data_IF_459576912078
#
_entry.id   IF_459576912078
#
_cell.length_a   1.000
_cell.length_b   1.000
_cell.length_c   1.000
_cell.angle_alpha   90.00
_cell.angle_beta   90.00
_cell.angle_gamma   90.00
#
_symmetry.space_group_name_H-M   'P 1'
#
loop_
_entity.id
_entity.type
_entity.pdbx_description
1 polymer ?
#
# COMPACT_ATOMS: atom_id res chain seq x y z
N UNK A 1 46.94 -79.83 9.60
CA UNK A 1 45.87 -78.38 9.43
C UNK A 1 44.82 -78.78 7.98
N UNK A 2 43.89 -79.30 7.94
CA UNK A 2 42.94 -79.80 7.06
C UNK A 2 41.78 -78.52 6.91
N UNK A 3 42.10 -77.07 6.25
CA UNK A 3 41.56 -76.47 5.53
C UNK A 3 39.88 -76.72 4.87
N UNK A 4 38.81 -76.91 5.28
CA UNK A 4 37.92 -77.08 4.90
C UNK A 4 37.10 -76.13 3.82
N UNK A 5 37.37 -77.05 2.77
CA UNK A 5 37.08 -76.35 1.42
C UNK A 5 35.25 -76.12 1.70
N UNK A 6 34.32 -74.86 2.18
CA UNK A 6 33.49 -74.85 2.28
C UNK A 6 32.51 -75.65 1.64
N UNK A 7 31.12 -76.27 1.40
CA UNK A 7 30.24 -76.77 0.77
C UNK A 7 29.69 -75.94 -0.38
N UNK A 8 29.12 -76.46 -1.15
CA UNK A 8 28.59 -75.62 -2.19
C UNK A 8 26.94 -75.08 -1.98
N UNK A 9 26.31 -75.71 -0.88
CA UNK A 9 25.08 -75.62 -0.70
C UNK A 9 25.11 -74.16 0.52
N UNK A 10 26.57 -74.46 1.26
CA UNK A 10 26.92 -73.18 2.47
C UNK A 10 27.03 -71.68 1.19
N UNK A 11 28.04 -71.93 0.62
CA UNK A 11 28.34 -70.71 -0.45
C UNK A 11 27.06 -69.75 -0.90
N UNK A 12 25.84 -71.01 -1.19
CA UNK A 12 24.47 -70.12 -1.78
C UNK A 12 23.82 -69.76 -0.41
N UNK A 13 23.70 -70.17 0.56
CA UNK A 13 23.37 -69.57 1.88
C UNK A 13 23.48 -68.42 2.05
N UNK A 14 25.12 -68.28 2.32
CA UNK A 14 25.58 -67.25 2.41
C UNK A 14 25.00 -65.82 1.68
N UNK A 15 25.31 -66.18 -0.13
CA UNK A 15 24.99 -65.16 -1.29
C UNK A 15 24.01 -64.82 -1.14
N UNK A 16 22.73 -65.57 -0.77
CA UNK A 16 21.10 -65.28 -0.50
C UNK A 16 21.20 -64.44 0.68
N UNK A 17 21.76 -64.59 2.13
CA UNK A 17 21.53 -64.15 2.81
C UNK A 17 22.20 -62.43 2.65
N UNK A 18 22.96 -62.17 2.26
CA UNK A 18 24.00 -61.01 2.17
C UNK A 18 22.90 -60.37 1.15
N UNK A 19 22.25 -60.70 0.03
CA UNK A 19 21.86 -59.95 -1.09
C UNK A 19 20.81 -59.67 -0.07
N UNK A 20 19.79 -60.36 0.71
CA UNK A 20 18.42 -60.07 1.15
C UNK A 20 18.91 -58.54 2.25
N UNK A 21 20.19 -59.27 2.75
CA UNK A 21 20.30 -57.86 4.11
C UNK A 21 20.67 -56.41 3.18
N UNK A 22 21.35 -56.80 2.21
CA UNK A 22 21.34 -55.30 1.36
C UNK A 22 20.33 -54.87 0.69
N UNK A 23 19.11 -55.81 0.18
CA UNK A 23 17.54 -55.15 -0.01
C UNK A 23 17.12 -54.56 1.39
N UNK A 24 16.99 -55.24 2.21
CA UNK A 24 16.80 -54.33 2.84
C UNK A 24 17.28 -53.25 3.68
N UNK A 25 18.86 -53.06 3.57
CA UNK A 25 19.29 -51.92 3.98
C UNK A 25 19.04 -50.70 3.01
N UNK A 26 19.22 -50.91 1.78
CA UNK A 26 18.60 -50.13 0.61
C UNK A 26 17.20 -49.97 0.70
N UNK A 27 16.46 -50.17 1.27
CA UNK A 27 14.77 -49.88 1.51
C UNK A 27 14.82 -49.18 2.65
N UNK A 28 15.39 -49.35 4.02
CA UNK A 28 16.21 -48.50 5.34
C UNK A 28 16.58 -47.56 4.77
N UNK A 29 17.36 -47.75 4.47
CA UNK A 29 18.25 -46.19 3.95
C UNK A 29 17.18 -45.31 2.67
N UNK A 30 16.42 -45.82 1.90
CA UNK A 30 15.47 -45.04 0.88
C UNK A 30 14.23 -44.30 2.15
N UNK A 31 13.83 -45.38 2.85
CA UNK A 31 13.11 -44.97 4.00
C UNK A 31 13.49 -43.64 4.79
N UNK A 32 14.05 -43.85 5.03
CA UNK A 32 15.21 -43.02 5.75
C UNK A 32 15.04 -41.27 5.35
N UNK A 33 15.95 -41.60 4.25
CA UNK A 33 15.75 -40.23 2.99
C UNK A 33 14.31 -39.57 2.75
N UNK A 34 13.80 -40.89 2.95
CA UNK A 34 12.26 -39.99 2.44
C UNK A 34 11.39 -38.90 3.58
N UNK A 35 12.07 -39.58 4.62
CA UNK A 35 11.27 -39.13 5.92
C UNK A 35 12.67 -37.97 6.01
N UNK A 36 13.47 -37.50 5.98
CA UNK A 36 14.28 -36.33 6.00
C UNK A 36 13.94 -35.28 4.78
N UNK A 37 13.88 -36.04 3.62
CA UNK A 37 13.01 -34.90 2.66
C UNK A 37 11.80 -34.52 2.95
N UNK A 38 10.72 -35.49 3.59
CA UNK A 38 9.47 -34.65 4.01
C UNK A 38 9.58 -33.86 5.04
N UNK A 39 10.54 -34.21 5.80
CA UNK A 39 10.48 -33.20 7.19
C UNK A 39 11.62 -31.90 6.85
N UNK A 40 12.37 -31.57 5.92
CA UNK A 40 13.28 -30.51 5.07
C UNK A 40 12.37 -29.61 4.37
N UNK A 41 10.83 -30.42 3.58
CA UNK A 41 9.94 -29.78 2.99
C UNK A 41 9.17 -29.09 4.02
N UNK A 42 8.76 -29.55 5.22
CA UNK A 42 7.96 -28.89 6.22
C UNK A 42 7.95 -27.17 6.84
N UNK A 43 9.34 -27.97 7.12
CA UNK A 43 10.45 -27.11 7.75
C UNK A 43 10.59 -26.06 6.74
N UNK A 44 10.65 -25.90 5.27
CA UNK A 44 10.75 -24.73 4.41
C UNK A 44 9.46 -24.20 4.11
N UNK A 45 8.72 -24.70 4.42
CA UNK A 45 6.94 -24.19 3.79
C UNK A 45 6.78 -23.79 4.99
N UNK A 46 6.85 -24.12 6.30
CA UNK A 46 6.99 -23.30 7.93
C UNK A 46 7.58 -21.90 7.54
N UNK A 47 8.91 -21.85 7.18
CA UNK A 47 9.85 -20.74 7.11
C UNK A 47 8.99 -20.05 6.44
N UNK A 48 8.70 -20.34 4.92
CA UNK A 48 8.00 -19.58 4.30
C UNK A 48 6.93 -18.86 4.53
N UNK A 49 6.05 -19.40 5.00
CA UNK A 49 5.27 -18.80 5.93
C UNK A 49 5.45 -17.56 6.71
N UNK A 50 5.95 -18.18 8.15
CA UNK A 50 6.31 -17.29 8.58
C UNK A 50 7.47 -16.01 8.22
N UNK A 51 8.05 -16.35 7.09
CA UNK A 51 8.76 -15.02 6.41
C UNK A 51 7.76 -14.06 6.15
N UNK A 52 6.55 -14.54 5.07
CA UNK A 52 5.35 -14.47 4.66
C UNK A 52 4.69 -13.37 5.82
N UNK A 53 4.38 -13.61 6.99
CA UNK A 53 3.53 -13.57 8.14
C UNK A 53 4.38 -12.41 8.34
N UNK A 54 5.63 -12.22 8.73
CA UNK A 54 6.53 -11.27 9.29
C UNK A 54 6.86 -10.16 8.35
N UNK A 55 6.66 -10.55 7.08
CA UNK A 55 7.17 -9.12 5.72
C UNK A 55 5.71 -7.90 6.04
N UNK A 56 4.15 -9.38 6.02
CA UNK A 56 3.51 -8.59 6.50
C UNK A 56 2.78 -7.97 7.38
N UNK A 57 3.20 -8.48 8.53
CA UNK A 57 2.84 -7.65 10.27
C UNK A 57 3.91 -6.38 9.96
N UNK A 58 5.64 -6.84 9.59
CA UNK A 58 6.46 -5.18 9.08
C UNK A 58 5.68 -4.30 8.47
N UNK A 59 5.15 -4.66 6.85
CA UNK A 59 4.63 -3.74 6.29
C UNK A 59 3.42 -2.98 6.92
N UNK A 60 2.63 -3.87 7.17
CA UNK A 60 1.67 -2.93 8.23
C UNK A 60 1.62 -2.24 9.05
N UNK A 61 2.71 -2.47 9.97
CA UNK A 61 3.46 -1.63 11.41
C UNK A 61 3.81 -0.41 10.32
N UNK A 62 4.63 -0.69 9.54
CA UNK A 62 5.11 0.44 8.64
C UNK A 62 4.41 1.82 8.24
N UNK A 63 3.33 0.93 7.41
CA UNK A 63 2.22 1.90 6.66
C UNK A 63 1.27 2.84 8.41
N UNK A 64 0.63 2.11 9.44
CA UNK A 64 0.35 2.29 10.43
C UNK A 64 1.23 3.46 11.12
N UNK A 65 2.66 3.26 11.26
CA UNK A 65 3.67 4.33 11.77
C UNK A 65 3.28 5.77 10.77
N UNK A 66 3.41 5.16 9.52
CA UNK A 66 3.52 6.65 8.95
C UNK A 66 2.34 7.41 9.36
N UNK A 67 0.90 6.97 9.12
CA UNK A 67 -0.32 7.55 9.45
C UNK A 67 -0.68 7.76 10.93
N UNK A 68 0.44 7.54 11.57
CA UNK A 68 0.29 8.41 13.49
C UNK A 68 1.44 9.48 12.86
N UNK A 69 2.12 9.24 12.38
CA UNK A 69 2.87 10.30 12.16
C UNK A 69 2.22 11.84 11.02
N UNK A 70 1.69 11.38 10.23
CA UNK A 70 0.65 12.60 9.77
C UNK A 70 -0.33 12.96 10.17
N UNK A 71 -0.94 12.21 11.09
CA UNK A 71 -2.08 12.77 12.34
C UNK A 71 -1.51 13.63 13.15
N UNK A 72 0.07 13.11 13.60
CA UNK A 72 0.91 13.67 14.53
C UNK A 72 0.99 15.41 13.87
N UNK A 73 2.11 15.40 12.68
CA UNK A 73 2.20 16.34 11.98
C UNK A 73 1.05 17.08 11.34
N UNK A 74 -0.48 16.86 11.18
CA UNK A 74 -1.38 17.47 10.83
C UNK A 74 -1.98 18.54 11.93
N UNK A 75 -1.94 17.68 13.34
CA UNK A 75 -2.03 18.46 14.90
C UNK A 75 -1.15 19.45 14.92
N UNK A 76 0.34 19.01 15.19
CA UNK A 76 1.14 20.25 15.78
C UNK A 76 1.11 21.75 14.40
N UNK A 77 0.55 21.33 13.10
CA UNK A 77 0.58 22.57 11.84
C UNK A 77 -1.15 22.70 12.79
N UNK A 78 -1.68 22.53 13.01
CA UNK A 78 -3.16 23.30 13.36
C UNK A 78 -2.77 23.65 14.78
N UNK A 79 -2.66 23.35 15.78
CA UNK A 79 -2.58 23.69 16.93
C UNK A 79 -1.46 24.68 17.16
N UNK A 80 0.04 24.89 16.81
CA UNK A 80 1.21 25.57 17.37
C UNK A 80 1.50 26.79 16.39
N UNK A 81 1.46 26.29 15.19
CA UNK A 81 1.61 27.20 13.63
C UNK A 81 0.44 28.08 13.16
N UNK A 82 -0.52 27.81 12.95
CA UNK A 82 -1.92 28.27 12.49
C UNK A 82 -2.01 29.27 13.89
N UNK A 83 -2.12 29.39 15.20
CA UNK A 83 -2.29 29.97 16.32
C UNK A 83 -0.96 31.00 16.23
N UNK A 84 0.16 30.70 15.97
CA UNK A 84 1.50 31.93 16.04
C UNK A 84 0.57 32.82 15.04
N UNK A 85 0.79 32.19 13.71
CA UNK A 85 0.28 32.80 12.31
C UNK A 85 -1.25 34.02 12.47
N UNK A 86 -1.94 33.27 13.19
CA UNK A 86 -3.03 34.13 13.91
C UNK A 86 -3.02 35.35 14.54
N UNK A 87 -2.16 34.84 15.40
CA UNK A 87 -1.63 35.77 16.71
C UNK A 87 -0.74 37.57 15.90
N UNK A 88 -0.02 36.61 14.86
CA UNK A 88 0.69 37.72 14.35
C UNK A 88 0.31 38.36 13.57
N UNK A 89 -0.93 38.34 12.80
CA UNK A 89 -2.03 38.67 11.70
C UNK A 89 -2.66 39.41 12.41
N UNK A 90 -3.14 39.16 13.90
CA UNK A 90 -3.96 40.41 14.77
C UNK A 90 -2.29 41.51 15.07
N UNK A 91 -1.89 41.23 15.57
CA UNK A 91 -0.88 42.17 15.94
C UNK A 91 -0.69 43.27 14.92
N UNK A 92 -0.04 42.58 13.66
CA UNK A 92 -0.40 43.89 12.54
C UNK A 92 -1.40 44.33 12.36
N UNK A 93 -2.85 43.69 12.52
CA UNK A 93 -4.19 44.94 12.77
C UNK A 93 -4.17 45.86 13.44
N UNK A 94 -3.15 45.89 14.53
CA UNK A 94 -3.28 46.55 15.43
C UNK A 94 -2.34 47.90 15.58
N UNK A 95 -1.25 47.78 14.58
CA UNK A 95 -0.59 49.23 14.25
C UNK A 95 -1.79 50.03 13.86
N UNK A 96 -1.58 51.26 14.02
CA UNK A 96 -2.81 52.70 13.61
C UNK A 96 -1.80 53.35 13.56
N UNK A 97 -0.29 53.85 14.07
CA UNK A 97 -0.13 54.91 13.61
C UNK A 97 1.64 54.56 13.38
N UNK A 98 1.19 54.80 11.45
CA UNK A 98 1.73 54.44 10.69
C UNK A 98 1.47 55.39 9.22
N UNK A 99 3.20 55.94 8.95
CA UNK A 99 2.42 56.93 7.32
C UNK A 99 2.43 56.04 6.36
N UNK A 100 1.84 56.00 5.28
CA UNK A 100 1.06 55.73 3.99
C UNK A 100 2.09 54.92 3.18
N UNK A 101 3.51 54.43 3.29
CA UNK A 101 4.46 53.71 2.79
C UNK A 101 4.47 52.56 4.05
N UNK A 102 4.39 52.47 5.13
CA UNK A 102 4.17 51.60 6.07
C UNK A 102 2.78 51.23 6.46
N UNK A 103 1.75 51.68 5.93
CA UNK A 103 0.54 51.08 5.66
C UNK A 103 0.38 50.07 4.83
N UNK A 104 1.16 50.70 3.72
CA UNK A 104 0.85 49.67 2.60
C UNK A 104 1.80 48.45 2.96
N UNK A 105 2.94 47.87 3.38
CA UNK A 105 3.92 46.79 3.54
C UNK A 105 2.83 46.53 4.93
N UNK A 106 2.04 46.69 5.96
CA UNK A 106 1.81 46.21 6.98
C UNK A 106 0.79 45.39 6.33
N UNK A 107 -0.21 45.86 5.57
CA UNK A 107 -1.22 45.45 4.40
C UNK A 107 -0.87 43.91 3.62
N UNK A 108 0.47 44.73 2.92
CA UNK A 108 0.80 43.18 1.98
C UNK A 108 1.08 42.26 3.29
N UNK A 109 1.84 42.85 3.84
CA UNK A 109 2.16 41.38 5.29
C UNK A 109 0.96 40.47 5.35
N UNK A 110 0.03 41.39 6.24
CA UNK A 110 -1.29 41.08 6.33
C UNK A 110 -1.91 39.50 5.59
N UNK A 111 -1.88 40.09 4.35
CA UNK A 111 -2.02 39.54 2.78
C UNK A 111 -1.62 37.95 2.70
N UNK A 112 -0.36 38.19 3.04
CA UNK A 112 0.89 37.26 2.99
C UNK A 112 0.51 36.26 4.09
N UNK A 113 0.72 36.77 5.54
CA UNK A 113 0.17 35.74 6.44
C UNK A 113 -1.33 34.99 6.15
N UNK A 114 -2.37 35.70 5.33
CA UNK A 114 -3.56 35.12 5.59
C UNK A 114 -3.01 33.99 4.28
N UNK A 115 -2.41 33.95 3.48
CA UNK A 115 -2.13 33.36 2.41
C UNK A 115 -1.71 31.77 2.93
N UNK A 116 -0.51 32.16 4.05
CA UNK A 116 0.36 31.46 4.67
C UNK A 116 -0.53 30.22 5.69
N UNK A 117 -1.71 30.93 6.43
CA UNK A 117 -2.38 30.44 7.36
C UNK A 117 -3.46 29.68 6.40
N UNK A 118 -3.87 29.60 5.30
CA UNK A 118 -4.75 28.89 4.27
C UNK A 118 -4.12 28.04 3.47
N UNK A 119 -2.85 28.13 3.11
CA UNK A 119 -1.86 27.33 2.53
C UNK A 119 -1.96 25.46 3.88
N UNK A 120 -1.53 26.39 4.37
CA UNK A 120 -1.41 25.18 6.62
C UNK A 120 -2.44 24.24 6.57
N UNK A 121 -3.42 25.52 6.32
CA UNK A 121 -4.67 24.73 6.96
C UNK A 121 -5.05 23.58 5.61
N UNK A 122 -5.12 24.00 4.53
CA UNK A 122 -4.75 22.85 3.34
C UNK A 122 -3.79 21.50 3.37
N UNK A 123 -2.99 22.07 3.80
CA UNK A 123 -1.40 20.94 4.13
C UNK A 123 -2.28 20.29 4.79
N UNK A 124 -2.59 20.79 6.46
CA UNK A 124 -2.91 20.01 7.42
C UNK A 124 -4.02 19.17 7.41
N UNK A 125 -5.33 19.20 6.38
CA UNK A 125 -6.38 18.46 5.80
C UNK A 125 -5.51 17.82 5.03
N UNK A 126 -5.16 17.83 4.06
CA UNK A 126 -4.68 17.11 3.74
C UNK A 126 -3.80 15.87 4.01
N UNK A 127 -3.27 15.90 5.23
CA UNK A 127 -2.34 14.86 6.38
C UNK A 127 -3.32 14.00 7.02
N UNK A 128 -4.68 14.69 7.55
CA UNK A 128 -5.09 14.03 8.81
C UNK A 128 -6.13 13.18 8.20
N UNK A 129 -5.86 12.05 9.24
CA UNK A 129 -6.75 11.14 9.25
C UNK A 129 -8.42 11.45 9.43
N UNK A 130 -9.10 12.32 10.44
CA UNK A 130 -10.07 12.80 10.88
C UNK A 130 -10.76 13.74 10.16
N UNK A 131 -10.45 14.11 8.94
CA UNK A 131 -10.72 15.44 7.62
C UNK A 131 -11.31 13.93 6.83
N UNK A 132 -10.90 13.01 6.64
CA UNK A 132 -11.38 11.39 5.85
C UNK A 132 -12.20 11.06 6.54
N UNK A 133 -12.50 10.74 7.34
CA UNK A 133 -13.23 10.04 8.44
C UNK A 133 -14.71 10.97 8.72
N UNK A 134 -14.95 12.17 8.52
CA UNK A 134 -15.96 13.54 8.56
C UNK A 134 -16.64 13.39 7.60
N UNK A 135 -15.73 13.73 6.66
CA UNK A 135 -15.92 14.02 4.95
C UNK A 135 -16.65 12.35 4.23
N UNK A 136 -16.09 11.67 4.15
CA UNK A 136 -16.05 10.20 3.92
C UNK A 136 -15.17 10.56 2.11
N UNK A 137 -14.77 9.06 1.67
CA UNK A 137 -14.01 8.57 0.50
C UNK A 137 -14.19 9.79 -0.33
N UNK A 138 -15.67 9.92 -0.88
CA UNK A 138 -15.97 10.00 -2.62
C UNK A 138 -15.45 12.00 -1.75
N UNK A 139 -16.40 12.60 -1.16
CA UNK A 139 -16.06 13.97 -1.07
C UNK A 139 -14.80 14.37 -0.96
N UNK A 140 -13.81 13.56 0.00
CA UNK A 140 -12.20 13.92 -0.33
C UNK A 140 -11.55 13.90 -1.34
N UNK A 141 -11.79 12.72 -2.46
CA UNK A 141 -11.62 12.99 -3.52
C UNK A 141 -11.90 14.08 -4.72
N UNK A 142 -13.30 14.30 -4.95
CA UNK A 142 -13.90 15.61 -5.42
C UNK A 142 -13.31 16.53 -4.75
N UNK A 143 -12.76 17.00 -3.19
CA UNK A 143 -11.87 18.32 -3.04
C UNK A 143 -10.54 17.95 -3.60
N UNK A 144 -10.12 17.08 -3.20
CA UNK A 144 -8.43 16.80 -4.57
C UNK A 144 -8.64 16.84 -5.40
N UNK A 145 -9.41 16.74 -6.35
CA UNK A 145 -9.81 16.83 -7.63
C UNK A 145 -10.11 18.67 -8.09
N UNK A 146 -10.92 19.44 -7.72
CA UNK A 146 -11.23 20.79 -7.34
C UNK A 146 -10.09 21.47 -7.30
N UNK A 147 -9.42 20.93 -6.40
CA UNK A 147 -8.27 21.50 -6.28
C UNK A 147 -7.19 21.90 -7.20
N UNK A 148 -6.75 20.30 -7.57
CA UNK A 148 -5.89 19.92 -9.14
C UNK A 148 -6.60 20.96 -10.51
N UNK A 149 -7.65 21.29 -10.21
CA UNK A 149 -8.34 21.51 -11.50
C UNK A 149 -7.96 23.14 -11.62
N UNK A 150 -8.42 23.69 -10.17
CA UNK A 150 -8.01 24.93 -10.04
C UNK A 150 -6.48 25.48 -10.17
N UNK A 151 -5.46 24.77 -10.24
CA UNK A 151 -4.10 24.37 -10.29
C UNK A 151 -3.77 24.74 -11.79
N UNK A 152 -4.57 24.26 -12.30
CA UNK A 152 -4.41 24.39 -13.95
C UNK A 152 -2.74 23.44 -14.26
N UNK A 153 -2.66 22.28 -13.43
CA UNK A 153 -1.58 21.61 -13.90
C UNK A 153 -2.07 20.84 -14.88
N UNK A 154 -3.43 19.81 -14.65
CA UNK A 154 -3.43 19.15 -15.04
C UNK A 154 -5.66 18.89 -14.82
N UNK A 155 -5.85 18.61 -15.84
CA UNK A 155 -7.26 18.87 -15.87
C UNK A 155 -7.86 16.97 -15.36
N UNK A 156 -8.63 16.92 -14.44
CA UNK A 156 -9.21 15.72 -13.48
C UNK A 156 -10.87 16.01 -13.66
N UNK A 157 -11.37 14.43 -14.09
CA UNK A 157 -12.47 14.30 -13.85
C UNK A 157 -13.20 13.13 -12.77
N UNK A 158 -13.58 13.39 -12.01
CA UNK A 158 -14.28 11.74 -11.46
C UNK A 158 -15.55 11.73 -11.37
N UNK A 159 -15.83 10.25 -11.76
CA UNK A 159 -17.27 9.94 -11.65
C UNK A 159 -17.32 9.04 -10.85
N UNK A 160 -18.72 8.63 -10.23
CA UNK A 160 -19.14 7.89 -9.30
C UNK A 160 -20.52 7.08 -9.70
N UNK A 161 -20.48 5.60 -9.62
CA UNK A 161 -21.46 4.65 -10.06
C UNK A 161 -21.82 4.02 -8.96
N UNK A 162 -22.99 4.02 -9.05
CA UNK A 162 -23.56 3.16 -7.71
C UNK A 162 -24.05 3.75 -6.54
N UNK A 163 -24.63 3.22 -5.69
CA UNK A 163 -24.96 3.82 -4.27
C UNK A 163 -23.97 3.58 -2.79
N UNK A 164 -23.52 4.96 -2.60
CA UNK A 164 -22.52 5.28 -2.17
C UNK A 164 -23.20 4.94 -0.43
N UNK A 165 -22.29 3.83 -0.18
CA UNK A 165 -22.21 3.49 0.78
C UNK A 165 -20.90 3.35 1.92
N UNK A 166 -20.72 3.52 3.58
CA UNK A 166 -19.39 3.38 4.05
C UNK A 166 -18.94 2.46 3.93
N UNK A 167 -17.53 2.41 3.53
CA UNK A 167 -16.45 1.34 3.40
C UNK A 167 -15.62 1.01 4.67
N UNK A 168 -16.09 1.50 5.62
CA UNK A 168 -15.25 1.68 6.72
C UNK A 168 -13.77 2.69 7.33
N UNK A 169 -13.44 3.20 7.71
CA UNK A 169 -12.85 4.10 8.05
C UNK A 169 -11.18 4.06 7.59
N UNK A 170 -10.39 2.50 8.15
CA UNK A 170 -9.67 2.54 7.71
C UNK A 170 -9.07 2.39 6.32
N UNK A 171 -10.43 1.50 5.73
CA UNK A 171 -10.23 1.46 3.80
C UNK A 171 -10.30 2.51 3.36
N UNK A 172 -11.25 3.77 3.64
CA UNK A 172 -11.46 4.98 3.59
C UNK A 172 -10.53 5.47 3.07
N UNK A 173 -9.35 5.81 4.30
CA UNK A 173 -8.14 6.29 4.52
C UNK A 173 -6.84 5.33 3.17
N UNK A 174 -6.76 4.10 3.77
CA UNK A 174 -5.86 3.20 2.50
C UNK A 174 -6.30 3.50 1.03
N UNK A 175 -7.96 3.86 0.46
CA UNK A 175 -8.42 3.62 -0.60
C UNK A 175 -7.75 5.56 -1.12
N UNK A 176 -8.02 6.08 -0.13
CA UNK A 176 -7.39 7.47 -0.63
C UNK A 176 -6.12 8.09 -0.45
N UNK A 177 -5.44 6.85 -0.03
CA UNK A 177 -3.57 7.88 0.13
C UNK A 177 -3.42 6.59 -1.34
N UNK A 178 -3.88 5.79 -1.28
CA UNK A 178 -3.67 5.04 -3.12
C UNK A 178 -4.25 6.43 -4.09
N UNK A 179 -5.31 6.86 -4.62
CA UNK A 179 -5.86 7.88 -5.01
C UNK A 179 -4.61 8.91 -4.79
N UNK A 180 -3.99 9.60 -3.88
CA UNK A 180 -3.33 10.45 -3.52
C UNK A 180 -1.99 10.57 -4.00
N UNK A 181 -1.37 8.91 -3.79
CA UNK A 181 -0.10 8.55 -4.52
C UNK A 181 -0.33 8.24 -5.84
N UNK A 182 -1.36 8.03 -6.57
CA UNK A 182 -1.62 7.88 -8.11
C UNK A 182 -1.50 8.99 -8.70
N UNK A 183 -2.11 10.26 -8.21
CA UNK A 183 -2.61 11.73 -8.87
C UNK A 183 -0.99 11.88 -8.64
N UNK A 184 0.02 11.87 -7.99
CA UNK A 184 0.99 12.51 -7.51
C UNK A 184 2.05 11.68 -8.41
N UNK A 185 1.81 10.44 -9.22
CA UNK A 185 2.87 10.13 -9.68
C UNK A 185 2.41 10.95 -11.17
N UNK A 186 1.05 11.21 -11.84
CA UNK A 186 0.59 11.12 -12.81
C UNK A 186 1.46 12.89 -12.70
N UNK A 187 1.33 13.67 -11.55
CA UNK A 187 1.55 15.25 -11.78
C UNK A 187 2.96 15.28 -12.18
N UNK A 188 3.93 14.25 -11.61
CA UNK A 188 5.16 14.20 -11.10
C UNK A 188 5.85 13.16 -12.50
N UNK A 189 5.62 12.45 -12.87
CA UNK A 189 6.02 11.53 -13.87
C UNK A 189 5.50 11.32 -15.29
N UNK A 190 4.25 11.37 -15.58
CA UNK A 190 3.65 10.79 -16.47
C UNK A 190 3.40 12.39 -17.93
N UNK A 191 3.77 13.44 -17.35
CA UNK A 191 3.53 14.59 -18.57
C UNK A 191 1.47 14.49 -18.80
N UNK A 192 0.75 14.15 -18.71
CA UNK A 192 -0.69 13.96 -18.68
C UNK A 192 -1.47 15.07 -18.66
N UNK A 193 -2.40 15.31 -19.61
CA UNK A 193 -3.23 16.54 -19.43
C UNK A 193 -4.83 16.24 -18.91
N UNK A 194 -5.46 14.69 -18.56
CA UNK A 194 -6.32 14.63 -18.37
C UNK A 194 -5.93 13.52 -17.17
N UNK A 195 -6.59 13.85 -16.31
CA UNK A 195 -6.68 12.29 -15.10
C UNK A 195 -8.40 12.01 -15.23
N UNK A 196 -8.61 11.07 -15.39
CA UNK A 196 -9.76 10.37 -14.82
C UNK A 196 -9.96 9.28 -13.88
N UNK A 197 -11.10 9.62 -12.71
CA UNK A 197 -11.40 8.94 -11.39
C UNK A 197 -12.24 8.22 -11.94
N UNK A 198 -12.73 6.96 -10.97
CA UNK A 198 -13.90 6.38 -11.35
C UNK A 198 -14.01 5.76 -10.15
N UNK A 199 -15.19 6.11 -9.45
CA UNK A 199 -15.33 5.23 -8.38
C UNK A 199 -16.81 4.54 -8.09
N UNK A 200 -16.81 3.12 -8.18
CA UNK A 200 -17.82 2.11 -8.80
C UNK A 200 -18.42 1.17 -7.36
N UNK A 201 -19.64 1.92 -6.53
CA UNK A 201 -20.18 1.18 -5.89
C UNK A 201 -21.06 0.08 -5.72
N UNK A 202 -20.59 -1.29 -5.99
CA UNK A 202 -21.98 -2.50 -5.96
C UNK A 202 -22.19 -2.96 -4.44
N UNK A 203 -22.53 -4.45 -4.33
CA UNK A 203 -22.95 -4.74 -3.18
C UNK A 203 -21.69 -5.55 -2.38
N UNK A 204 -21.05 -5.68 -3.88
CA UNK A 204 -20.22 -7.10 -3.00
C UNK A 204 -18.58 -6.65 -3.14
N UNK A 205 -18.26 -5.75 -4.05
CA UNK A 205 -17.61 -5.17 -4.59
C UNK A 205 -17.48 -3.89 -4.69
N UNK A 206 -16.38 -2.55 -4.00
CA UNK A 206 -16.20 -1.68 -4.53
C UNK A 206 -14.96 -1.29 -5.19
N UNK A 207 -14.79 -0.55 -6.07
CA UNK A 207 -13.87 -0.36 -7.64
C UNK A 207 -13.15 0.94 -7.37
N UNK A 208 -11.59 1.49 -7.05
CA UNK A 208 -11.78 3.13 -7.39
C UNK A 208 -10.62 2.50 -8.71
N UNK A 209 -10.57 3.42 -9.51
CA UNK A 209 -9.75 3.25 -10.67
C UNK A 209 -9.16 4.82 -11.33
N UNK A 210 -8.22 5.01 -11.30
CA UNK A 210 -7.49 6.19 -11.71
C UNK A 210 -6.77 6.24 -13.06
N UNK A 211 -7.31 6.83 -14.48
CA UNK A 211 -6.34 6.71 -15.72
C UNK A 211 -5.63 8.05 -15.71
N UNK A 212 -4.72 8.13 -16.14
CA UNK A 212 -3.93 9.30 -16.57
C UNK A 212 -3.85 8.49 -18.36
N UNK A 213 -3.34 10.03 -19.19
CA UNK A 213 -3.41 9.37 -20.39
C UNK A 213 -1.86 10.56 -20.39
N UNK A 214 -1.01 10.17 -19.80
CA UNK A 214 0.41 10.66 -19.91
C UNK A 214 1.41 9.62 -21.02
N UNK A 215 2.84 9.51 -20.31
CA UNK A 215 3.63 9.01 -21.53
C UNK A 215 4.12 7.47 -20.83
N UNK A 216 3.28 7.20 -20.11
CA UNK A 216 3.09 5.56 -19.75
C UNK A 216 4.23 5.03 -19.65
N UNK A 217 5.10 3.81 -18.88
CA UNK A 217 5.92 3.17 -19.15
C UNK A 217 6.37 1.65 -19.41
N UNK A 218 6.88 0.85 -19.32
CA UNK A 218 6.90 -0.71 -19.53
C UNK A 218 7.20 -0.75 -17.86
N UNK A 219 6.30 -1.35 -17.66
CA UNK A 219 6.65 -2.48 -16.30
C UNK A 219 7.68 -3.00 -15.92
N UNK A 220 8.20 -3.62 -17.36
CA UNK A 220 9.28 -4.59 -16.49
C UNK A 220 10.73 -3.92 -17.16
N UNK A 221 10.63 -2.65 -16.80
CA UNK A 221 11.61 -1.76 -16.71
C UNK A 221 12.08 -0.50 -15.83
N UNK A 222 11.04 -0.90 -14.47
CA UNK A 222 11.38 -0.52 -13.81
C UNK A 222 11.85 -0.83 -12.48
N UNK A 223 13.62 -0.52 -12.39
CA UNK A 223 14.11 -0.60 -10.65
C UNK A 223 13.46 -0.13 -10.25
N UNK A 224 13.59 -1.11 -8.67
CA UNK A 224 13.23 -1.37 -7.23
C UNK A 224 13.53 0.40 -6.80
N UNK A 225 14.18 1.45 -7.15
CA UNK A 225 14.02 2.95 -6.81
C UNK A 225 12.68 2.76 -7.14
N UNK A 226 12.59 3.32 -8.50
CA UNK A 226 11.99 4.14 -9.28
C UNK A 226 10.34 3.82 -9.28
N UNK A 227 10.29 2.93 -9.05
CA UNK A 227 8.48 1.91 -8.56
C UNK A 227 8.40 1.79 -7.57
N UNK A 228 8.85 2.38 -6.68
CA UNK A 228 8.36 2.50 -5.00
C UNK A 228 6.87 3.01 -4.57
N UNK A 229 6.59 4.31 -5.58
CA UNK A 229 5.42 4.44 -5.17
C UNK A 229 4.28 3.41 -5.78
N UNK A 230 4.42 2.66 -6.75
CA UNK A 230 3.41 1.32 -7.19
C UNK A 230 3.35 0.42 -6.47
N UNK A 231 4.84 0.21 -5.76
CA UNK A 231 5.00 -1.09 -4.90
C UNK A 231 3.75 -0.44 -3.45
N UNK A 232 4.32 0.79 -2.98
CA UNK A 232 3.42 1.24 -1.98
C UNK A 232 1.91 0.65 -2.12
N UNK A 233 2.05 1.44 -3.39
CA UNK A 233 0.09 1.14 -3.91
C UNK A 233 -0.42 -0.44 -3.74
N UNK A 234 0.61 -1.11 -4.25
CA UNK A 234 0.01 -2.58 -4.59
C UNK A 234 -0.26 -2.88 -2.62
N UNK A 235 0.92 -2.62 -1.79
CA UNK A 235 1.25 -2.60 -0.52
C UNK A 235 -0.18 -2.47 0.31
N UNK A 236 -0.35 -0.94 0.43
CA UNK A 236 -1.48 -0.07 1.17
C UNK A 236 -2.96 -1.08 0.31
N UNK A 237 -2.76 -1.40 -0.67
CA UNK A 237 -4.82 -2.27 -1.12
C UNK A 237 -4.34 -4.07 -0.55
N UNK A 238 -3.01 -4.47 -0.60
CA UNK A 238 -3.09 -5.84 0.30
C UNK A 238 -3.55 -5.68 2.18
N UNK A 239 -2.89 -4.41 2.43
CA UNK A 239 -3.67 -4.27 3.92
C UNK A 239 -5.02 -4.61 4.13
N UNK A 240 -5.87 -3.70 3.33
CA UNK A 240 -7.21 -3.76 3.47
C UNK A 240 -7.92 -4.94 2.83
N UNK A 241 -7.42 -5.93 2.59
CA UNK A 241 -7.53 -7.34 1.38
C UNK A 241 -8.43 -6.85 0.01
N UNK A 242 -8.14 -5.55 -0.46
CA UNK A 242 -7.82 -4.92 -1.79
C UNK A 242 -6.93 -6.25 -2.82
N UNK A 243 -7.33 -5.66 -4.19
CA UNK A 243 -6.35 -6.09 -5.51
C UNK A 243 -5.96 -4.76 -5.76
N UNK A 244 -4.59 -4.45 -6.07
CA UNK A 244 -4.25 -3.12 -7.26
C UNK A 244 -3.98 -3.98 -8.22
N UNK A 245 -4.17 -3.62 -9.28
CA UNK A 245 -3.96 -3.92 -10.68
C UNK A 245 -3.08 -2.82 -10.87
N UNK A 246 -1.89 -2.52 -11.82
CA UNK A 246 -1.42 -1.23 -12.50
C UNK A 246 -0.95 -1.25 -13.89
N UNK A 247 -1.63 -1.09 -14.86
CA UNK A 247 -1.26 -1.43 -16.38
C UNK A 247 -0.78 -0.02 -17.19
N UNK A 248 0.28 -0.10 -17.52
CA UNK A 248 0.97 1.21 -18.30
C UNK A 248 1.79 0.25 -19.74
N UNK A 249 1.29 1.23 -20.59
CA UNK A 249 2.11 1.31 -21.58
C UNK A 249 3.14 2.74 -22.47
N UNK A 250 3.70 2.58 -22.99
CA UNK A 250 4.42 4.07 -23.48
C UNK A 250 3.68 4.60 -24.78
N UNK A 251 3.16 5.39 -24.55
CA UNK A 251 1.89 6.20 -24.73
C UNK A 251 0.45 6.64 -24.39
N UNK A 252 0.12 5.43 -23.81
CA UNK A 252 -1.17 5.08 -24.04
C UNK A 252 -1.38 5.12 -22.06
N UNK A 253 -0.31 6.62 -21.11
CA UNK A 253 -0.88 6.67 -20.00
C UNK A 253 -0.69 5.10 -19.29
N UNK A 254 -1.17 5.57 -17.83
CA UNK A 254 -1.11 4.45 -16.50
C UNK A 254 -2.09 4.63 -16.05
N UNK A 255 -3.06 3.08 -15.65
CA UNK A 255 -3.96 2.74 -15.36
C UNK A 255 -3.83 2.21 -13.93
N UNK A 256 -4.65 2.96 -12.65
CA UNK A 256 -4.31 1.98 -11.74
C UNK A 256 -5.57 1.70 -11.17
N UNK A 257 -6.21 0.57 -10.98
CA UNK A 257 -7.08 0.01 -10.45
C UNK A 257 -6.98 -0.91 -9.20
N UNK A 258 -7.91 -0.39 -8.34
CA UNK A 258 -8.30 -1.36 -6.92
C UNK A 258 -9.36 -1.49 -6.43
N UNK A 259 -9.54 -3.06 -6.50
CA UNK A 259 -10.90 -3.77 -6.27
C UNK A 259 -10.71 -4.22 -4.49
N UNK A 260 -11.51 -3.69 -3.99
CA UNK A 260 -12.32 -4.25 -2.91
C UNK A 260 -13.37 -5.36 -2.85
N UNK A 261 -12.92 -6.55 -2.12
CA UNK A 261 -14.10 -7.40 -2.07
C UNK A 261 -14.84 -7.48 -0.96
N UNK A 262 -16.13 -6.66 -0.61
CA UNK A 262 -16.50 -6.27 0.52
C UNK A 262 -16.79 -7.68 1.87
N UNK A 263 -17.37 -8.63 1.14
CA UNK A 263 -17.43 -10.30 1.68
C UNK A 263 -16.18 -10.63 2.21
N UNK A 264 -14.73 -10.64 1.87
CA UNK A 264 -13.79 -11.22 1.86
C UNK A 264 -13.20 -9.75 3.13
N UNK A 265 -13.55 -8.78 2.94
CA UNK A 265 -13.80 -7.77 4.11
C UNK A 265 -13.55 -7.94 5.59
N UNK A 266 -15.04 -8.29 5.82
CA UNK A 266 -15.66 -8.77 6.96
C UNK A 266 -14.60 -10.00 7.39
N UNK A 267 -14.05 -10.92 6.83
CA UNK A 267 -13.30 -12.02 7.56
C UNK A 267 -11.70 -11.36 7.79
N UNK A 268 -11.49 -10.47 7.08
CA UNK A 268 -10.55 -9.27 7.68
C UNK A 268 -10.34 -9.04 8.77
N UNK A 269 -11.64 -8.21 9.53
CA UNK A 269 -12.08 -7.42 10.42
C UNK A 269 -12.14 -8.48 11.46
N UNK A 270 -12.62 -9.86 11.25
CA UNK A 270 -12.79 -10.74 11.85
C UNK A 270 -11.54 -11.54 12.69
N UNK A 271 -10.50 -11.08 12.03
CA UNK A 271 -9.12 -12.01 12.11
C UNK A 271 -8.76 -13.25 11.65
N UNK A 272 -9.81 -13.94 10.57
CA UNK A 272 -9.78 -15.01 9.93
C UNK A 272 -8.69 -14.42 8.17
N UNK A 273 -8.12 -15.09 8.02
CA UNK A 273 -7.04 -14.83 7.17
C UNK A 273 -7.55 -15.73 5.60
N UNK A 274 -7.89 -15.32 4.80
CA UNK A 274 -8.23 -16.10 3.46
C UNK A 274 -7.49 -17.26 2.88
N UNK A 275 -6.16 -16.96 3.17
CA UNK A 275 -4.87 -18.13 2.89
C UNK A 275 -4.55 -18.67 4.28
N UNK A 276 -5.32 -19.08 5.30
CA UNK A 276 -5.26 -20.39 5.68
C UNK A 276 -5.84 -21.45 5.07
N UNK A 277 -5.12 -22.02 3.83
CA UNK A 277 -5.41 -23.02 2.67
C UNK A 277 -5.55 -24.27 3.78
N UNK A 278 -6.67 -24.65 3.55
CA UNK A 278 -6.76 -26.01 4.00
C UNK A 278 -6.53 -27.35 3.03
#
# INVERSE_FOLDING_TARGET
MVNGVPNSSELYVVLISATVFFVFLSGFIIYFVILYQRRQDQNRSERDVMQANFRQEFLKARLEMQEQTFAHVSRELHDNVNQVLSFVKLNLAMITDVDSEQRTRINENRDLIAQVITDLRDLSKSLSFEHITKLGLVKTIENEVNKLNKSGIIEADISVQGTIYPLGEQSELVLFRIFQEAMNNAIKYSGAEHLKISLQYSPEMFNLRVDDDGVGFLMNSLDHNTGSGLINIENRANVIGAVATITSSPGDGCRINVSLNLLQQRIYTDGKHPDSFS
#
